data_IF_535082795605
#
_entry.id   IF_535082795605
#
_cell.length_a   1.000
_cell.length_b   1.000
_cell.length_c   1.000
_cell.angle_alpha   90.00
_cell.angle_beta   90.00
_cell.angle_gamma   90.00
#
_symmetry.space_group_name_H-M   'P 1'
#
loop_
_entity.id
_entity.type
_entity.pdbx_description
1 polymer ?
#
# COMPACT_ATOMS: atom_id res chain seq x y z
N UNK A 1 8.11 -30.23 -31.46
CA UNK A 1 9.39 -30.14 -31.78
C UNK A 1 10.10 -29.07 -32.33
N UNK A 2 11.32 -28.90 -31.56
CA UNK A 2 12.77 -28.83 -32.15
C UNK A 2 12.95 -27.31 -31.56
N UNK A 3 14.04 -26.59 -30.81
CA UNK A 3 14.70 -25.87 -31.12
C UNK A 3 14.47 -24.26 -31.03
N UNK A 4 15.50 -23.56 -29.92
CA UNK A 4 15.40 -22.12 -29.76
C UNK A 4 16.17 -21.77 -28.46
N UNK A 5 17.51 -22.46 -28.31
CA UNK A 5 18.48 -22.58 -27.62
C UNK A 5 19.25 -21.18 -27.81
N UNK A 6 18.97 -20.02 -27.27
CA UNK A 6 19.89 -18.32 -28.01
C UNK A 6 20.74 -18.75 -26.70
N UNK A 7 22.42 -18.39 -27.72
CA UNK A 7 23.73 -18.32 -27.21
C UNK A 7 23.44 -17.33 -26.89
N UNK A 8 23.80 -16.83 -25.32
CA UNK A 8 24.29 -15.95 -25.02
C UNK A 8 25.80 -15.08 -25.54
N UNK A 9 25.80 -14.27 -26.42
CA UNK A 9 27.34 -13.99 -26.58
C UNK A 9 28.27 -13.03 -25.08
N UNK A 10 29.37 -14.22 -25.52
CA UNK A 10 30.08 -13.03 -24.55
C UNK A 10 30.86 -11.89 -24.70
N UNK A 11 30.20 -10.49 -24.42
CA UNK A 11 30.57 -9.51 -24.76
C UNK A 11 31.90 -8.81 -23.80
N UNK A 12 33.14 -8.99 -24.85
CA UNK A 12 34.14 -8.70 -24.59
C UNK A 12 34.30 -7.34 -24.11
N UNK A 13 34.08 -7.05 -22.56
CA UNK A 13 34.16 -6.38 -21.62
C UNK A 13 35.61 -5.88 -21.43
N UNK A 14 36.51 -5.29 -22.17
CA UNK A 14 37.71 -5.07 -22.56
C UNK A 14 38.38 -3.58 -22.97
N UNK A 15 37.43 -3.07 -23.93
CA UNK A 15 37.96 -2.11 -24.89
C UNK A 15 37.57 -0.83 -24.64
N UNK A 16 36.21 -0.65 -23.72
CA UNK A 16 35.95 0.68 -23.62
C UNK A 16 36.56 1.12 -22.29
N UNK A 17 37.97 1.44 -22.55
CA UNK A 17 38.56 2.24 -20.92
C UNK A 17 38.51 3.70 -21.25
N UNK A 18 37.33 4.34 -20.98
CA UNK A 18 37.49 6.06 -20.49
C UNK A 18 37.75 6.90 -21.56
N UNK A 19 36.92 7.22 -22.52
CA UNK A 19 37.05 8.38 -23.68
C UNK A 19 37.55 9.65 -22.53
N UNK A 20 37.03 9.88 -21.05
CA UNK A 20 37.17 11.02 -19.79
C UNK A 20 38.18 11.09 -19.62
N UNK A 21 39.17 10.27 -19.73
CA UNK A 21 40.37 10.05 -19.62
C UNK A 21 41.84 10.61 -20.68
N UNK A 22 41.27 10.53 -21.96
CA UNK A 22 41.97 11.21 -22.75
C UNK A 22 41.29 12.47 -23.17
N UNK A 23 40.24 13.05 -22.61
CA UNK A 23 40.06 14.65 -22.58
C UNK A 23 41.11 15.86 -21.44
N UNK A 24 41.05 14.49 -20.72
CA UNK A 24 41.91 14.78 -19.66
C UNK A 24 43.13 15.33 -19.66
N UNK A 25 43.91 14.45 -20.47
CA UNK A 25 44.81 14.25 -20.32
C UNK A 25 45.54 15.27 -22.18
N UNK A 26 44.24 15.42 -22.87
CA UNK A 26 44.56 16.87 -23.55
C UNK A 26 44.71 17.88 -23.14
N UNK A 27 44.15 18.38 -22.04
CA UNK A 27 44.02 19.88 -21.27
C UNK A 27 45.29 20.02 -20.29
N UNK A 28 46.33 19.22 -20.45
CA UNK A 28 47.17 19.09 -19.71
C UNK A 28 48.55 19.25 -20.49
N UNK A 29 48.47 19.51 -21.62
CA UNK A 29 49.84 19.94 -22.45
C UNK A 29 50.75 18.66 -23.27
N UNK A 30 49.71 18.04 -23.34
CA UNK A 30 50.92 16.76 -24.53
C UNK A 30 51.31 15.61 -23.51
N UNK A 31 52.19 14.97 -24.12
CA UNK A 31 52.84 13.31 -23.49
C UNK A 31 52.98 13.71 -22.05
N UNK A 32 53.83 14.45 -21.07
CA UNK A 32 54.25 15.00 -19.97
C UNK A 32 52.62 14.47 -19.30
N UNK A 33 51.57 14.86 -19.57
CA UNK A 33 50.41 14.76 -19.00
C UNK A 33 49.72 13.09 -18.52
N UNK A 34 49.76 12.70 -19.72
CA UNK A 34 49.72 10.81 -20.16
C UNK A 34 50.67 10.35 -18.58
N UNK A 35 52.09 10.53 -18.49
CA UNK A 35 52.92 9.95 -17.97
C UNK A 35 52.39 10.11 -16.43
N UNK A 36 52.54 11.29 -16.26
CA UNK A 36 51.91 11.74 -14.79
C UNK A 36 50.92 11.13 -14.75
N UNK A 37 49.35 11.03 -14.94
CA UNK A 37 48.15 9.79 -14.86
C UNK A 37 48.68 8.88 -14.66
N UNK A 38 49.35 8.41 -15.32
CA UNK A 38 49.88 6.78 -15.45
C UNK A 38 50.96 6.52 -13.89
N UNK A 39 51.55 7.46 -13.63
CA UNK A 39 51.87 7.13 -12.05
C UNK A 39 50.91 7.41 -10.71
N UNK A 40 50.13 8.31 -11.10
CA UNK A 40 48.65 8.35 -10.26
C UNK A 40 47.99 6.92 -10.10
N UNK A 41 48.15 6.60 -10.96
CA UNK A 41 47.43 5.34 -11.25
C UNK A 41 47.86 4.07 -11.13
N UNK A 42 49.40 4.21 -10.79
CA UNK A 42 50.64 2.92 -10.63
C UNK A 42 50.73 3.01 -9.02
N UNK A 43 50.54 4.80 -8.16
CA UNK A 43 50.91 4.45 -7.45
C UNK A 43 49.79 4.41 -6.59
N UNK A 44 48.33 4.94 -6.72
CA UNK A 44 47.11 4.17 -5.98
C UNK A 44 46.94 2.61 -6.66
N UNK A 45 47.22 2.11 -7.04
CA UNK A 45 47.55 0.65 -7.59
C UNK A 45 48.44 -0.17 -6.29
N UNK A 46 49.36 0.72 -5.83
CA UNK A 46 50.77 0.55 -5.24
C UNK A 46 50.07 0.41 -3.73
N UNK A 47 49.07 1.11 -2.73
CA UNK A 47 48.53 1.70 -1.79
C UNK A 47 47.15 0.42 -1.64
N UNK A 48 46.83 -0.28 -2.71
CA UNK A 48 45.85 -1.02 -2.50
C UNK A 48 46.69 -2.37 -2.81
N UNK A 49 47.94 -2.54 -2.97
CA UNK A 49 48.89 -3.77 -2.52
C UNK A 49 49.51 -3.80 -1.07
N UNK A 50 49.13 -2.57 -0.12
CA UNK A 50 49.93 -2.82 1.07
C UNK A 50 48.97 -2.56 2.01
N UNK A 51 47.53 -1.74 1.69
CA UNK A 51 46.25 -1.74 2.86
C UNK A 51 46.61 -3.62 3.24
N UNK A 52 46.43 -4.24 4.55
CA UNK A 52 46.41 -5.44 5.16
C UNK A 52 44.76 -5.57 4.76
N UNK A 53 44.78 -6.85 4.05
CA UNK A 53 42.83 -7.32 3.63
C UNK A 53 42.98 -7.48 5.03
N UNK A 54 41.59 -7.16 5.43
CA UNK A 54 41.11 -6.59 6.37
C UNK A 54 41.14 -8.23 6.90
N UNK A 55 41.14 -8.69 7.66
CA UNK A 55 41.08 -10.20 8.05
C UNK A 55 40.05 -10.52 8.83
N UNK A 56 39.20 -11.12 7.58
CA UNK A 56 37.54 -11.42 7.79
C UNK A 56 37.30 -12.31 8.78
N UNK A 57 37.16 -12.01 9.80
CA UNK A 57 37.48 -12.73 11.29
C UNK A 57 36.10 -13.93 10.93
N UNK A 58 35.99 -15.16 10.66
CA UNK A 58 34.81 -16.32 10.60
C UNK A 58 33.80 -15.77 11.52
N UNK A 59 33.59 -15.12 12.45
CA UNK A 59 32.40 -14.73 13.14
C UNK A 59 31.53 -13.68 12.35
N UNK A 60 31.83 -13.35 11.07
CA UNK A 60 30.75 -12.69 10.48
C UNK A 60 29.59 -13.34 9.81
N UNK A 61 30.32 -14.73 9.03
CA UNK A 61 29.10 -15.31 8.55
C UNK A 61 27.90 -15.74 8.97
N UNK A 62 28.16 -15.45 10.29
CA UNK A 62 26.67 -16.19 11.22
C UNK A 62 25.98 -15.08 11.29
N UNK A 63 26.19 -13.95 11.16
CA UNK A 63 24.99 -12.69 11.16
C UNK A 63 24.42 -12.66 10.03
N UNK A 64 25.01 -12.93 8.73
CA UNK A 64 23.89 -12.83 7.33
C UNK A 64 22.90 -14.33 7.42
N UNK A 65 23.06 -15.02 8.50
CA UNK A 65 21.60 -16.08 8.18
C UNK A 65 20.49 -15.64 8.54
N UNK A 66 19.81 -14.36 9.23
CA UNK A 66 18.76 -13.51 9.87
C UNK A 66 18.26 -12.67 8.57
N UNK A 67 18.75 -12.33 7.49
CA UNK A 67 18.23 -11.12 6.20
C UNK A 67 16.72 -11.66 5.85
N UNK A 68 16.67 -12.78 5.69
CA UNK A 68 15.32 -13.44 5.18
C UNK A 68 14.03 -13.44 6.19
N UNK A 69 14.86 -14.01 7.29
CA UNK A 69 13.75 -14.16 8.41
C UNK A 69 13.46 -12.52 8.88
N UNK A 70 14.37 -11.51 8.81
CA UNK A 70 14.14 -10.53 8.99
C UNK A 70 12.96 -9.49 8.34
N UNK A 71 12.86 -9.77 6.56
CA UNK A 71 12.06 -9.67 6.21
C UNK A 71 11.01 -10.28 6.00
N UNK A 72 10.43 -11.46 6.59
CA UNK A 72 9.76 -12.33 6.89
C UNK A 72 8.88 -11.66 7.82
N UNK A 73 9.38 -11.13 8.86
CA UNK A 73 8.95 -10.87 10.08
C UNK A 73 8.54 -9.24 10.09
N UNK A 74 9.23 -8.49 9.32
CA UNK A 74 8.43 -7.21 8.63
C UNK A 74 7.25 -7.32 8.26
N UNK A 75 7.33 -8.06 6.84
CA UNK A 75 6.12 -8.51 6.13
C UNK A 75 5.12 -8.98 7.05
N UNK A 76 5.28 -10.01 7.90
CA UNK A 76 3.96 -10.73 8.40
C UNK A 76 3.50 -9.10 9.39
N UNK A 77 4.36 -8.63 9.99
CA UNK A 77 3.67 -7.58 11.63
C UNK A 77 3.49 -6.40 9.72
N UNK A 78 3.90 -6.02 8.97
CA UNK A 78 3.00 -5.26 8.17
C UNK A 78 1.43 -5.65 7.99
N UNK A 79 1.45 -6.93 7.39
CA UNK A 79 0.13 -7.56 7.32
C UNK A 79 -0.75 -7.65 8.39
N UNK A 80 -0.03 -8.09 9.65
CA UNK A 80 -1.00 -7.35 10.95
C UNK A 80 -1.86 -6.64 11.31
N UNK A 81 -0.68 -4.81 10.97
CA UNK A 81 -1.22 -4.05 11.21
C UNK A 81 -1.90 -3.28 10.28
N UNK A 82 -2.29 -3.35 8.86
CA UNK A 82 -2.78 -3.26 8.28
C UNK A 82 -3.86 -3.99 8.26
N UNK A 83 -4.35 -5.03 8.54
CA UNK A 83 -5.67 -5.60 8.85
C UNK A 83 -5.75 -5.21 10.03
N UNK A 84 -5.48 -5.54 11.55
CA UNK A 84 -5.86 -4.34 12.34
C UNK A 84 -6.69 -3.13 12.25
N UNK A 85 -6.04 -1.83 11.40
CA UNK A 85 -6.21 -0.70 10.57
C UNK A 85 -7.46 -0.70 9.94
N UNK A 86 -7.60 -1.40 9.09
CA UNK A 86 -8.88 -1.73 8.56
C UNK A 86 -9.73 -2.10 9.09
N UNK A 87 -9.84 -3.16 10.27
CA UNK A 87 -10.86 -3.59 11.00
C UNK A 87 -11.46 -2.17 11.70
N UNK A 88 -10.18 -1.67 12.76
CA UNK A 88 -10.59 -0.38 13.35
C UNK A 88 -11.28 0.66 12.74
N UNK A 89 -10.81 1.15 11.19
CA UNK A 89 -11.70 1.96 10.74
C UNK A 89 -13.12 1.69 10.29
N UNK A 90 -13.12 0.01 10.16
CA UNK A 90 -14.84 -0.29 10.38
C UNK A 90 -15.51 -0.22 11.42
N UNK A 91 -14.84 -0.50 12.08
CA UNK A 91 -15.33 -0.65 13.59
C UNK A 91 -15.72 1.00 13.77
N UNK A 92 -15.19 1.91 14.31
CA UNK A 92 -14.85 3.25 13.89
C UNK A 92 -16.40 3.91 13.31
N UNK A 93 -16.02 3.64 12.08
CA UNK A 93 -17.24 4.50 10.79
C UNK A 93 -18.14 3.68 10.26
N UNK A 94 -18.26 2.57 10.27
CA UNK A 94 -19.30 1.70 9.92
C UNK A 94 -20.57 2.64 10.72
N UNK A 95 -20.79 2.50 11.79
CA UNK A 95 -22.20 3.22 12.03
C UNK A 95 -22.47 4.29 12.14
N UNK A 96 -21.42 5.32 12.29
CA UNK A 96 -22.03 6.54 11.56
C UNK A 96 -22.25 6.81 10.23
N UNK A 97 -21.64 5.96 9.73
CA UNK A 97 -21.37 5.99 8.62
C UNK A 97 -22.86 5.45 7.86
N UNK A 98 -23.36 4.99 8.16
CA UNK A 98 -24.51 3.57 8.29
C UNK A 98 -25.93 5.24 8.85
N UNK A 99 -25.32 5.55 9.62
CA UNK A 99 -26.69 6.51 9.94
C UNK A 99 -26.58 8.04 9.40
N UNK A 100 -24.76 8.47 8.30
CA UNK A 100 -25.24 9.45 7.69
C UNK A 100 -25.79 9.51 5.97
N UNK A 101 -26.04 7.84 5.77
CA UNK A 101 -26.37 7.20 4.06
C UNK A 101 -27.99 6.92 4.42
N UNK A 102 -28.12 6.48 5.29
CA UNK A 102 -29.88 5.85 5.60
C UNK A 102 -30.11 6.93 6.59
N UNK A 103 -30.16 7.95 7.32
CA UNK A 103 -30.86 8.62 8.68
C UNK A 103 -31.36 7.71 9.47
N UNK A 104 -30.94 6.71 10.07
CA UNK A 104 -31.24 5.46 10.18
C UNK A 104 -31.44 5.42 11.87
N UNK A 105 -30.54 6.76 12.28
CA UNK A 105 -30.15 6.54 13.85
C UNK A 105 -28.90 6.37 14.33
N UNK A 106 -28.03 4.97 13.65
CA UNK A 106 -26.76 5.16 13.83
C UNK A 106 -25.97 6.37 14.58
N UNK A 107 -25.06 5.63 15.09
CA UNK A 107 -24.31 6.62 15.59
C UNK A 107 -22.71 6.08 16.07
N UNK A 108 -21.90 6.87 16.88
CA UNK A 108 -20.88 6.29 17.25
C UNK A 108 -20.86 4.90 17.90
N UNK A 109 -20.20 4.16 17.91
CA UNK A 109 -20.05 2.78 18.61
C UNK A 109 -20.39 3.03 20.16
N UNK A 110 -19.75 4.03 21.12
CA UNK A 110 -19.22 4.48 22.32
C UNK A 110 -20.41 5.97 22.58
N UNK A 111 -21.32 6.29 21.64
CA UNK A 111 -22.32 7.34 22.04
C UNK A 111 -23.60 6.16 21.69
N UNK A 112 -23.49 4.88 21.50
CA UNK A 112 -24.99 4.51 21.59
C UNK A 112 -25.04 3.09 20.07
N UNK A 113 -24.40 3.85 18.83
CA UNK A 113 -24.02 2.52 18.25
C UNK A 113 -25.58 2.61 17.17
N UNK A 114 -25.80 1.20 17.37
CA UNK A 114 -27.05 0.91 16.78
C UNK A 114 -28.35 1.07 18.22
N UNK A 115 -28.27 1.34 18.91
CA UNK A 115 -29.52 0.92 19.90
C UNK A 115 -30.05 2.18 19.59
N UNK A 116 -30.53 3.26 18.96
CA UNK A 116 -30.64 4.33 18.16
C UNK A 116 -31.45 4.06 16.91
N UNK A 117 -31.38 3.02 16.28
CA UNK A 117 -31.01 2.32 14.91
C UNK A 117 -32.86 2.09 14.51
N UNK A 118 -33.55 2.64 13.47
CA UNK A 118 -35.07 2.32 13.73
C UNK A 118 -35.18 1.04 12.53
N UNK A 119 -34.01 0.09 12.60
CA UNK A 119 -34.14 -1.47 12.75
C UNK A 119 -34.90 -2.03 14.11
N UNK A 120 -35.01 -1.58 14.90
CA UNK A 120 -36.00 -1.15 16.11
C UNK A 120 -36.76 -1.30 16.08
N UNK A 121 -37.71 -0.36 15.30
CA UNK A 121 -38.97 0.05 15.21
C UNK A 121 -39.99 -1.26 15.05
N UNK A 122 -41.20 -1.36 15.88
CA UNK A 122 -42.00 -2.05 15.76
C UNK A 122 -42.62 -1.98 14.00
N UNK A 123 -42.60 -0.71 13.70
CA UNK A 123 -43.40 -0.65 12.41
C UNK A 123 -42.53 0.41 11.37
N UNK A 124 -42.80 0.66 10.21
CA UNK A 124 -42.32 1.04 9.30
C UNK A 124 -41.32 0.75 8.52
N UNK A 125 -40.54 1.60 7.51
CA UNK A 125 -39.66 1.50 6.63
C UNK A 125 -38.50 1.06 7.64
N UNK A 126 -37.38 -0.29 7.68
CA UNK A 126 -36.25 -0.86 8.46
C UNK A 126 -34.99 -0.36 7.79
N UNK A 127 -34.10 0.25 8.42
CA UNK A 127 -32.74 0.23 7.65
C UNK A 127 -32.54 -0.47 6.59
N UNK A 128 -32.26 -0.96 5.47
CA UNK A 128 -32.00 -1.65 4.71
C UNK A 128 -30.70 -2.48 5.05
N UNK A 129 -29.44 -1.59 5.23
CA UNK A 129 -28.01 -2.11 5.67
C UNK A 129 -28.19 -2.69 7.00
N UNK A 130 -28.57 -2.08 7.87
CA UNK A 130 -28.79 -2.86 9.20
C UNK A 130 -29.74 -4.05 9.35
N UNK A 131 -30.95 -3.96 8.29
CA UNK A 131 -32.12 -5.13 8.05
C UNK A 131 -31.33 -6.17 6.79
N UNK A 132 -30.36 -5.90 6.46
CA UNK A 132 -30.15 -6.71 5.38
C UNK A 132 -30.18 -8.58 5.40
N UNK A 133 -30.70 -8.91 4.28
CA UNK A 133 -30.97 -10.23 4.42
C UNK A 133 -29.86 -11.06 4.28
N UNK A 134 -29.68 -12.54 4.70
CA UNK A 134 -28.56 -13.10 4.52
C UNK A 134 -27.52 -13.39 3.23
N UNK A 135 -28.81 -13.36 2.51
CA UNK A 135 -28.22 -13.50 0.74
C UNK A 135 -28.07 -12.25 0.37
N UNK A 136 -27.79 -10.65 0.74
CA UNK A 136 -26.74 -9.77 0.43
C UNK A 136 -26.32 -8.94 1.56
N UNK A 137 -26.56 -9.92 2.76
CA UNK A 137 -25.53 -9.30 3.78
C UNK A 137 -24.11 -8.95 3.27
N UNK A 138 -23.73 -10.22 3.04
CA UNK A 138 -22.49 -10.17 2.45
C UNK A 138 -21.98 -9.02 1.49
N UNK A 139 -22.42 -8.46 1.13
CA UNK A 139 -22.18 -7.10 0.73
C UNK A 139 -21.99 -5.48 1.64
N UNK A 140 -22.24 -5.55 2.76
CA UNK A 140 -22.44 -5.15 4.07
C UNK A 140 -21.65 -5.77 5.08
N UNK A 141 -21.37 -6.51 5.27
CA UNK A 141 -20.85 -7.50 6.34
C UNK A 141 -19.24 -7.06 6.12
N UNK A 142 -19.06 -6.65 7.11
CA UNK A 142 -17.30 -6.03 7.26
C UNK A 142 -16.61 -6.97 7.04
N UNK A 143 -16.09 -7.95 6.96
CA UNK A 143 -15.32 -9.21 6.45
C UNK A 143 -14.69 -8.93 4.64
N UNK A 144 -16.30 -8.27 3.94
CA UNK A 144 -15.64 -8.53 2.77
C UNK A 144 -15.37 -6.86 2.16
N UNK A 145 -15.99 -5.97 3.22
CA UNK A 145 -15.30 -4.65 2.98
C UNK A 145 -13.71 -4.27 3.20
N UNK A 146 -13.06 -5.09 4.64
CA UNK A 146 -11.94 -5.40 5.02
C UNK A 146 -11.21 -6.05 3.84
N UNK A 147 -11.46 -7.03 3.55
CA UNK A 147 -10.75 -7.99 2.25
C UNK A 147 -10.46 -6.74 1.13
N UNK A 148 -11.58 -5.94 0.91
CA UNK A 148 -11.42 -5.31 -0.16
C UNK A 148 -10.40 -3.73 -0.01
N UNK A 149 -10.51 -3.25 1.73
CA UNK A 149 -9.38 -2.08 1.50
C UNK A 149 -8.00 -3.18 1.61
N UNK A 150 -8.00 -4.20 2.24
CA UNK A 150 -6.73 -4.95 2.14
C UNK A 150 -6.36 -5.08 1.08
N UNK A 151 -6.74 -5.51 -0.28
CA UNK A 151 -6.40 -5.66 -1.64
C UNK A 151 -6.01 -4.30 -2.02
N UNK A 152 -7.31 -3.23 -1.79
CA UNK A 152 -6.40 -2.13 -2.29
C UNK A 152 -5.23 -1.48 -1.68
N UNK A 153 -4.67 -1.86 -0.49
CA UNK A 153 -3.63 -1.00 0.29
C UNK A 153 -2.48 -2.43 -0.15
N UNK A 154 -2.42 -3.62 -0.03
CA UNK A 154 -1.37 -4.16 -0.60
C UNK A 154 -1.23 -4.32 -2.55
N UNK A 155 -2.37 -4.14 -3.12
CA UNK A 155 -2.22 -3.91 -4.58
C UNK A 155 -1.14 -2.43 -4.95
N UNK A 156 -1.48 -1.62 -4.17
CA UNK A 156 -0.23 -0.41 -4.38
C UNK A 156 0.75 -0.44 -3.80
N UNK A 157 1.28 -1.22 -2.86
CA UNK A 157 2.55 -1.52 -1.77
C UNK A 157 3.14 -2.38 -2.79
N UNK A 158 2.50 -3.28 -3.75
CA UNK A 158 3.20 -4.35 -4.61
C UNK A 158 3.21 -3.44 -5.99
N UNK A 159 2.69 -3.24 -6.76
CA UNK A 159 2.80 -2.39 -8.11
C UNK A 159 3.90 -1.07 -7.77
N UNK A 160 4.09 -0.87 -6.28
CA UNK A 160 5.18 0.11 -6.46
C UNK A 160 6.40 -0.39 -5.80
N UNK A 161 6.40 -1.85 -6.00
CA UNK A 161 7.78 -2.30 -5.57
C UNK A 161 9.07 -1.82 -7.08
N UNK A 162 8.28 -1.65 -8.14
CA UNK A 162 9.02 -1.70 -9.22
C UNK A 162 9.57 0.23 -9.82
N UNK A 163 9.27 1.03 -8.96
CA UNK A 163 8.98 2.22 -9.34
C UNK A 163 10.19 2.93 -8.10
N UNK A 164 10.98 3.22 -8.80
CA UNK A 164 12.08 4.24 -7.90
C UNK A 164 11.86 5.16 -6.89
N UNK A 165 12.38 5.09 -5.69
CA UNK A 165 12.36 6.25 -4.85
C UNK A 165 11.86 7.03 -4.26
N UNK A 166 10.29 6.76 -3.99
CA UNK A 166 9.49 7.28 -2.64
C UNK A 166 9.80 6.63 -1.52
N UNK A 167 10.07 7.45 -0.12
CA UNK A 167 9.77 6.87 1.35
C UNK A 167 8.72 6.02 1.34
N UNK A 168 9.32 4.63 2.05
CA UNK A 168 8.20 3.74 2.38
C UNK A 168 6.65 4.22 3.27
N UNK A 169 7.24 5.34 3.96
CA UNK A 169 6.13 6.01 4.75
C UNK A 169 5.44 6.62 3.83
N UNK A 170 5.67 7.26 2.83
CA UNK A 170 4.90 7.93 1.38
C UNK A 170 3.69 6.72 0.82
N UNK A 171 4.29 5.80 0.47
CA UNK A 171 3.95 4.81 0.20
C UNK A 171 2.37 4.00 0.76
N UNK A 172 3.06 3.65 2.50
CA UNK A 172 1.97 3.13 3.00
C UNK A 172 0.82 4.26 3.57
N UNK A 173 1.50 5.56 3.83
CA UNK A 173 0.25 6.49 3.88
C UNK A 173 -0.78 6.69 2.39
N UNK A 174 -0.40 6.69 1.07
CA UNK A 174 -0.99 6.42 0.46
C UNK A 174 -1.70 5.35 0.03
N UNK A 175 -1.18 4.29 0.18
CA UNK A 175 -2.02 2.78 0.68
C UNK A 175 -3.33 3.05 1.54
N UNK A 176 -2.89 3.57 2.24
CA UNK A 176 -3.85 3.52 4.00
C UNK A 176 -4.64 4.44 3.78
N UNK A 177 -4.90 5.93 3.03
CA UNK A 177 -5.86 6.52 1.97
C UNK A 177 -6.51 5.78 1.43
N UNK A 178 -5.98 5.09 0.09
CA UNK A 178 -7.03 4.57 -1.02
C UNK A 178 -7.87 3.47 0.01
N UNK A 179 -7.26 2.72 0.35
CA UNK A 179 -8.13 1.68 1.56
C UNK A 179 -9.26 2.28 2.28
N UNK A 180 -9.11 3.53 2.68
CA UNK A 180 -10.31 3.64 3.37
C UNK A 180 -11.18 4.58 2.27
N UNK A 181 -10.46 5.31 1.03
CA UNK A 181 -11.56 5.52 -0.13
C UNK A 181 -12.02 4.42 -0.51
N UNK A 182 -11.52 3.08 -0.45
CA UNK A 182 -12.24 2.05 -0.88
C UNK A 182 -13.36 1.32 0.07
N UNK A 183 -13.54 2.25 1.60
CA UNK A 183 -14.74 2.01 2.62
C UNK A 183 -15.57 2.76 2.13
N UNK A 184 -15.52 4.17 1.89
CA UNK A 184 -16.27 5.31 1.25
C UNK A 184 -17.30 4.66 0.03
N UNK A 185 -15.93 4.60 -0.70
CA UNK A 185 -17.16 4.38 -1.99
C UNK A 185 -17.82 3.12 -2.14
N UNK A 186 -16.96 1.93 -1.49
CA UNK A 186 -18.20 0.72 -1.23
C UNK A 186 -19.49 0.87 -0.71
N UNK A 187 -19.38 1.75 0.62
CA UNK A 187 -20.53 1.74 1.24
C UNK A 187 -21.77 2.60 0.22
N UNK A 188 -20.88 3.78 -0.03
CA UNK A 188 -22.15 4.18 -0.96
C UNK A 188 -22.84 3.67 -2.21
N UNK A 189 -22.23 2.92 -2.83
CA UNK A 189 -22.64 1.81 -4.02
C UNK A 189 -23.26 1.18 -2.95
N UNK A 190 -23.40 0.27 -1.88
CA UNK A 190 -24.32 -0.30 -1.31
C UNK A 190 -24.95 0.33 -1.56
N UNK A 191 -25.07 1.46 -0.01
CA UNK A 191 -26.26 2.75 -0.05
C UNK A 191 -27.33 2.76 -1.20
N UNK A 192 -26.77 3.37 -2.35
CA UNK A 192 -27.35 3.36 -3.43
C UNK A 192 -28.05 2.29 -4.01
N UNK A 193 -27.39 0.68 -3.97
CA UNK A 193 -28.05 -0.30 -4.28
C UNK A 193 -29.28 -0.69 -3.50
N UNK A 194 -29.13 -0.85 -2.27
CA UNK A 194 -30.21 -0.96 -1.83
C UNK A 194 -31.17 0.04 -1.29
N UNK A 195 -30.97 1.23 -1.59
CA UNK A 195 -32.01 2.64 -1.96
C UNK A 195 -32.77 2.30 -3.24
N UNK A 196 -32.51 1.79 -4.27
CA UNK A 196 -32.87 1.51 -5.38
C UNK A 196 -33.77 0.44 -5.42
N UNK A 197 -33.31 -1.15 -4.43
CA UNK A 197 -33.61 -2.37 -4.01
C UNK A 197 -34.80 -2.66 -3.37
N UNK A 198 -34.58 -1.27 -2.60
CA UNK A 198 -36.00 -1.71 -1.53
C UNK A 198 -36.86 -0.37 -1.38
N UNK A 199 -36.59 0.86 -2.43
CA UNK A 199 -37.14 2.04 -2.17
C UNK A 199 -37.27 2.71 -0.92
N UNK A 200 -36.40 2.60 -0.28
CA UNK A 200 -35.84 2.69 0.85
C UNK A 200 -36.05 4.66 0.56
N UNK A 201 -36.82 5.13 1.67
CA UNK A 201 -37.42 6.96 1.52
C UNK A 201 -36.02 7.89 1.87
N UNK A 202 -35.13 7.20 2.85
CA UNK A 202 -34.32 8.07 3.48
C UNK A 202 -32.74 8.08 2.76
N UNK A 203 -32.21 9.03 2.16
CA UNK A 203 -31.03 8.83 1.74
C UNK A 203 -30.44 9.86 1.32
N UNK A 204 -29.59 10.47 1.82
CA UNK A 204 -28.46 11.44 1.92
C UNK A 204 -29.15 12.95 1.58
N UNK A 205 -29.80 13.19 0.44
CA UNK A 205 -30.47 13.96 0.53
C UNK A 205 -32.19 14.26 1.00
N UNK A 206 -32.35 15.58 2.22
CA UNK A 206 -33.88 15.35 2.65
C UNK A 206 -34.86 15.55 1.52
N UNK A 207 -35.98 15.02 1.75
CA UNK A 207 -36.63 15.23 1.07
C UNK A 207 -36.92 16.66 1.10
N UNK A 208 -36.80 17.73 0.42
CA UNK A 208 -37.28 18.89 0.40
C UNK A 208 -38.57 18.92 0.28
N UNK A 209 -39.11 19.06 0.79
CA UNK A 209 -40.91 19.36 1.73
C UNK A 209 -41.72 18.50 2.22
N UNK A 210 -41.10 17.68 2.73
CA UNK A 210 -41.60 16.47 3.69
C UNK A 210 -40.94 16.75 5.30
N UNK A 211 -41.45 17.63 6.40
CA UNK A 211 -41.21 17.82 7.88
C UNK A 211 -41.57 16.43 8.12
N UNK A 212 -40.09 15.69 8.26
CA UNK A 212 -40.83 14.48 8.81
C UNK A 212 -40.23 14.24 9.83
N UNK A 213 -41.46 14.31 10.98
CA UNK A 213 -41.69 13.95 12.20
C UNK A 213 -41.32 12.31 12.43
N UNK A 214 -40.25 12.01 13.05
CA UNK A 214 -40.47 10.87 13.11
C UNK A 214 -39.59 10.81 14.94
N UNK A 215 -39.65 12.00 15.45
CA UNK A 215 -40.24 12.48 16.94
C UNK A 215 -41.06 11.72 17.52
N UNK A 216 -40.24 10.04 18.05
CA UNK A 216 -41.23 9.46 19.60
C UNK A 216 -39.98 10.08 20.58
#
# INVERSE_FOLDING_TARGET
MLNGIGHAGTRNRGEDVFPELQSLAKAEGGSAGYERLNQDSVLRRHERLFHPVPRHTHNDDVEDSYPLQRRFWSTAWEVVLAMAACQGVLWVFHNPYCGLLFRCGCTWNWAGGWDGCNVHNPTGPHCPWCAAKKRVAWTVDNNTVAVLMLAAYFGLVFKQLDNVAPSMASKRLKGALIAFGVFLLHGFIAALVFKVATGYPHFIVKDVGKDFSWAH
#
